data_IF_510945815155
#
_entry.id   IF_510945815155
#
_cell.length_a   1.000
_cell.length_b   1.000
_cell.length_c   1.000
_cell.angle_alpha   90.00
_cell.angle_beta   90.00
_cell.angle_gamma   90.00
#
_symmetry.space_group_name_H-M   'P 1'
#
loop_
_entity.id
_entity.type
_entity.pdbx_description
1 polymer ?
#
# COMPACT_ATOMS: atom_id res chain seq x y z
N UNK A 1 -13.58 -16.62 9.01
CA UNK A 1 -13.50 -15.43 9.97
C UNK A 1 -11.67 -15.36 9.57
N UNK A 2 -10.69 -14.92 9.62
CA UNK A 2 -9.60 -14.81 9.94
C UNK A 2 -8.98 -13.64 10.92
N UNK A 3 -8.59 -13.15 11.88
CA UNK A 3 -7.78 -14.17 12.89
C UNK A 3 -7.46 -13.15 14.00
N UNK A 4 -7.56 -13.52 15.36
CA UNK A 4 -7.11 -13.11 16.27
C UNK A 4 -5.48 -12.39 16.77
N UNK A 5 -5.83 -10.97 16.60
CA UNK A 5 -4.33 -9.91 16.48
C UNK A 5 -4.09 -9.99 17.90
N UNK A 6 -2.94 -10.79 17.64
CA UNK A 6 -1.91 -10.83 18.96
C UNK A 6 -1.84 -9.27 19.82
N UNK A 7 -2.31 -9.33 20.87
CA UNK A 7 -2.75 -8.02 21.39
C UNK A 7 -0.92 -7.34 21.67
N UNK A 8 -0.31 -6.96 21.21
CA UNK A 8 1.21 -5.48 21.20
C UNK A 8 2.04 -5.16 19.98
N UNK A 9 1.52 -5.59 18.92
CA UNK A 9 2.10 -5.54 17.71
C UNK A 9 1.43 -5.48 16.46
N UNK A 10 0.85 -4.80 15.25
CA UNK A 10 0.18 -5.03 14.23
C UNK A 10 0.81 -5.87 13.29
N UNK A 11 0.31 -7.17 13.16
CA UNK A 11 0.98 -8.15 12.20
C UNK A 11 1.21 -7.68 10.90
N UNK A 12 1.79 -8.21 9.96
CA UNK A 12 1.97 -7.62 8.40
C UNK A 12 0.59 -8.21 7.85
N UNK A 13 -0.03 -8.82 8.21
CA UNK A 13 -1.16 -9.48 7.53
C UNK A 13 -2.10 -7.97 7.75
N UNK A 14 -1.98 -8.00 8.93
CA UNK A 14 -3.10 -6.80 9.33
C UNK A 14 -2.78 -5.51 8.68
N UNK A 15 -1.88 -5.49 8.71
CA UNK A 15 -1.20 -4.26 7.73
C UNK A 15 -1.71 -4.28 6.66
N UNK A 16 -1.27 -5.38 5.69
CA UNK A 16 -1.77 -5.40 4.51
C UNK A 16 -3.52 -5.45 4.41
N UNK A 17 -3.92 -5.96 5.94
CA UNK A 17 -5.88 -6.06 5.70
C UNK A 17 -6.47 -4.45 5.75
N UNK A 18 -5.56 -3.91 6.92
CA UNK A 18 -5.85 -2.59 6.52
C UNK A 18 -5.80 -1.21 5.55
N UNK A 19 -4.52 -1.23 4.84
CA UNK A 19 -3.90 -0.99 3.75
C UNK A 19 -5.19 -1.91 2.79
N UNK A 20 -5.63 -2.77 2.46
CA UNK A 20 -6.73 -3.04 1.16
C UNK A 20 -8.00 -2.59 1.89
N UNK A 21 -8.49 -2.81 2.79
CA UNK A 21 -9.46 -1.72 3.47
C UNK A 21 -9.76 -0.20 2.73
N UNK A 22 -8.91 0.01 2.20
CA UNK A 22 -8.71 1.77 1.66
C UNK A 22 -9.40 1.83 0.75
N UNK A 23 -10.61 2.78 0.46
CA UNK A 23 -11.56 2.80 -0.69
C UNK A 23 -10.45 3.56 -1.92
N UNK A 24 -9.43 3.92 -1.77
CA UNK A 24 -8.57 3.92 -2.79
C UNK A 24 -8.25 2.95 -3.25
N UNK A 25 -7.43 1.90 -2.43
CA UNK A 25 -6.98 0.86 -2.92
C UNK A 25 -7.68 -0.76 -3.73
N UNK A 26 -9.04 -0.48 -3.09
CA UNK A 26 -10.07 -0.94 -3.87
C UNK A 26 -10.68 -0.28 -5.22
N UNK A 27 -10.67 0.88 -5.10
CA UNK A 27 -11.15 2.01 -6.48
C UNK A 27 -9.80 1.25 -7.80
N UNK A 28 -8.82 1.37 -6.79
CA UNK A 28 -7.61 0.69 -7.68
C UNK A 28 -7.14 -0.59 -8.43
N UNK A 29 -7.83 -1.90 -7.15
CA UNK A 29 -8.03 -3.00 -7.87
C UNK A 29 -8.99 -3.23 -8.64
N UNK A 30 -10.10 -2.48 -8.55
CA UNK A 30 -11.45 -1.85 -9.91
C UNK A 30 -10.75 -1.78 -10.79
N UNK A 31 -10.20 -1.01 -11.12
CA UNK A 31 -9.78 -0.18 -12.33
C UNK A 31 -8.96 -1.12 -12.87
N UNK A 32 -7.63 -1.73 -11.81
CA UNK A 32 -6.62 -2.79 -12.68
C UNK A 32 -7.56 -4.12 -13.49
N UNK A 33 -8.40 -4.44 -12.41
CA UNK A 33 -9.21 -5.31 -12.95
C UNK A 33 -10.32 -5.49 -14.01
N UNK A 34 -10.63 -4.43 -14.14
CA UNK A 34 -11.74 -3.86 -15.22
C UNK A 34 -10.73 -3.44 -17.01
N UNK A 35 -9.10 -3.01 -16.41
CA UNK A 35 -8.26 -2.57 -17.71
C UNK A 35 -7.76 -4.17 -18.18
N UNK A 36 -7.22 -4.79 -17.00
CA UNK A 36 -6.83 -6.46 -17.52
C UNK A 36 -7.44 -7.21 -17.95
N UNK A 37 -9.06 -6.74 -17.68
CA UNK A 37 -10.05 -7.65 -18.06
C UNK A 37 -9.90 -9.15 -17.35
N UNK A 38 -9.30 -9.52 -15.85
CA UNK A 38 -9.32 -10.23 -14.90
C UNK A 38 -7.62 -10.88 -15.22
N UNK A 39 -6.58 -10.50 -15.97
CA UNK A 39 -5.28 -10.74 -16.20
C UNK A 39 -4.76 -9.83 -15.19
N UNK A 40 -4.68 -8.85 -14.10
CA UNK A 40 -3.83 -8.30 -13.60
C UNK A 40 -5.17 -7.86 -12.10
N UNK A 41 -4.53 -7.75 -10.97
CA UNK A 41 -5.13 -7.68 -9.83
C UNK A 41 -4.39 -7.17 -8.63
N UNK A 42 -4.52 -5.79 -8.42
CA UNK A 42 -4.12 -5.03 -7.17
C UNK A 42 -3.62 -6.21 -6.00
N UNK A 43 -2.34 -6.31 -5.75
CA UNK A 43 -2.00 -6.81 -4.43
C UNK A 43 -1.10 -5.72 -3.82
N UNK A 44 -1.52 -5.97 -2.49
CA UNK A 44 0.14 -5.30 -1.36
C UNK A 44 1.13 -6.58 -1.06
N UNK A 45 1.78 -6.16 -1.73
CA UNK A 45 3.51 -6.92 -0.89
C UNK A 45 4.09 -6.28 -0.05
N UNK A 46 5.11 -7.11 0.33
CA UNK A 46 6.02 -6.23 1.23
C UNK A 46 7.02 -6.24 0.35
N UNK A 47 7.54 -5.18 0.21
CA UNK A 47 8.65 -5.02 -0.98
C UNK A 47 10.48 -5.04 -0.20
N UNK A 48 10.11 -5.03 1.04
CA UNK A 48 11.24 -5.25 2.24
C UNK A 48 11.29 -6.07 3.51
N UNK A 49 11.89 -6.79 3.65
CA UNK A 49 11.27 -7.50 5.47
C UNK A 49 12.40 -6.33 6.48
N UNK A 50 12.86 -5.56 5.66
CA UNK A 50 13.37 -4.62 6.88
C UNK A 50 12.29 -3.59 6.84
N UNK A 51 11.99 -3.64 8.07
CA UNK A 51 11.34 -2.36 9.09
C UNK A 51 11.95 -0.81 8.99
N UNK A 52 11.17 0.12 8.36
CA UNK A 52 11.89 1.12 8.36
C UNK A 52 11.67 1.75 9.96
N UNK A 53 12.42 2.36 9.95
CA UNK A 53 12.82 3.21 11.46
C UNK A 53 12.46 4.52 11.20
N UNK A 54 11.41 5.36 11.58
CA UNK A 54 10.88 6.56 10.88
C UNK A 54 10.49 7.09 12.88
N UNK A 55 11.09 8.22 12.79
CA UNK A 55 10.72 9.12 14.08
C UNK A 55 10.41 8.42 15.27
N UNK A 56 11.56 7.35 15.07
CA UNK A 56 11.51 6.24 16.83
C UNK A 56 10.77 4.72 16.61
N UNK A 57 9.60 5.32 16.05
CA UNK A 57 8.98 3.58 15.25
C UNK A 57 9.33 2.85 14.44
N UNK A 58 8.60 1.51 14.59
CA UNK A 58 9.13 0.87 12.79
C UNK A 58 7.57 0.83 12.26
N UNK A 59 8.54 0.60 11.13
CA UNK A 59 7.70 0.58 9.77
C UNK A 59 7.65 -0.73 8.93
N UNK A 60 6.73 -1.16 8.62
CA UNK A 60 6.50 -2.48 7.85
C UNK A 60 6.38 -1.56 6.56
N UNK A 61 7.30 -2.13 5.47
CA UNK A 61 7.54 -1.80 4.27
C UNK A 61 6.37 -2.67 3.22
N UNK A 62 5.05 -1.81 2.81
CA UNK A 62 4.51 -2.25 2.00
C UNK A 62 4.23 -1.77 0.87
N UNK A 63 4.35 -2.44 -0.49
CA UNK A 63 4.01 -1.51 -1.97
C UNK A 63 2.53 -2.03 -2.45
N UNK A 64 2.06 -1.24 -2.97
CA UNK A 64 1.23 -1.63 -3.83
C UNK A 64 1.18 -1.71 -5.14
N UNK A 65 1.57 -3.05 -5.56
CA UNK A 65 1.77 -3.60 -6.91
C UNK A 65 0.49 -4.10 -7.94
N UNK A 66 0.58 -3.69 -8.78
CA UNK A 66 -0.55 -4.62 -9.85
C UNK A 66 0.54 -5.86 -10.64
N UNK A 67 -0.62 -6.70 -9.62
CA UNK A 67 -0.01 -8.01 -10.20
C UNK A 67 -0.33 -8.25 -11.45
N UNK A 68 -0.26 -8.31 -13.14
CA UNK A 68 -0.20 -8.54 -13.97
C UNK A 68 0.63 -10.44 -14.40
N UNK A 69 -0.01 -10.33 -15.37
CA UNK A 69 0.70 -11.90 -16.62
C UNK A 69 1.76 -11.68 -17.09
N UNK A 70 2.18 -9.80 -17.35
CA UNK A 70 3.31 -9.51 -18.12
C UNK A 70 4.55 -9.04 -17.10
N UNK A 71 3.88 -8.01 -15.84
CA UNK A 71 4.76 -7.93 -15.01
C UNK A 71 4.24 -7.59 -13.68
N UNK A 72 5.06 -7.56 -12.34
CA UNK A 72 4.45 -6.90 -10.93
C UNK A 72 4.56 -5.39 -11.70
N UNK A 73 3.66 -4.45 -11.70
CA UNK A 73 4.45 -2.81 -11.72
C UNK A 73 4.00 -2.22 -10.21
N UNK A 74 5.10 -1.97 -9.58
CA UNK A 74 5.06 -1.31 -8.27
C UNK A 74 4.10 0.37 -8.30
N UNK A 75 2.81 0.53 -7.77
CA UNK A 75 2.16 1.64 -7.93
C UNK A 75 2.98 2.58 -6.62
N UNK A 76 2.51 2.69 -5.34
CA UNK A 76 3.07 3.11 -3.85
C UNK A 76 3.85 1.99 -3.35
N UNK A 77 4.45 2.63 -2.73
CA UNK A 77 4.75 1.97 -1.18
C UNK A 77 4.45 3.12 0.58
N UNK A 78 4.14 2.16 1.26
CA UNK A 78 3.26 2.42 2.39
C UNK A 78 4.09 1.96 3.59
N UNK A 79 3.97 2.67 4.41
CA UNK A 79 4.57 2.41 5.72
C UNK A 79 3.55 1.98 6.95
N UNK A 80 3.47 1.25 7.42
CA UNK A 80 2.39 0.53 8.45
C UNK A 80 3.10 0.25 9.90
N UNK A 81 3.17 1.62 10.67
CA UNK A 81 3.74 1.38 11.50
C UNK A 81 3.45 0.39 12.95
N UNK A 82 4.02 -0.82 13.08
CA UNK A 82 4.09 -1.92 14.08
C UNK A 82 3.25 -1.98 15.45
N UNK A 83 3.74 -0.45 15.79
CA UNK A 83 3.08 -0.23 17.49
C UNK A 83 1.56 0.19 17.35
N UNK A 84 1.23 0.95 16.50
CA UNK A 84 -0.48 1.40 16.52
C UNK A 84 -1.39 1.45 15.00
N UNK A 85 -0.45 0.29 14.15
CA UNK A 85 -1.21 0.60 13.01
C UNK A 85 -1.36 1.88 11.63
N UNK A 86 -0.62 2.91 11.96
CA UNK A 86 -0.81 4.52 11.63
C UNK A 86 0.14 4.08 10.64
N UNK A 87 -0.68 4.02 8.79
CA UNK A 87 -0.75 4.43 7.58
C UNK A 87 0.39 5.50 7.33
N UNK A 88 1.17 5.25 6.62
CA UNK A 88 2.18 6.35 5.97
C UNK A 88 2.21 5.96 4.70
N UNK A 89 2.53 6.76 3.60
CA UNK A 89 2.81 6.72 2.21
C UNK A 89 4.34 6.87 2.10
N UNK A 90 5.45 6.05 1.66
CA UNK A 90 6.80 6.67 1.45
C UNK A 90 6.70 7.21 0.34
N UNK A 91 7.02 8.12 0.24
CA UNK A 91 7.47 8.72 -1.14
C UNK A 91 9.06 8.89 -0.89
N UNK A 92 9.64 7.93 -1.93
CA UNK A 92 10.93 7.84 -2.15
C UNK A 92 11.16 8.97 -2.88
N UNK A 93 10.46 9.95 -3.52
CA UNK A 93 10.72 11.20 -4.51
C UNK A 93 11.20 12.13 -3.49
N UNK A 94 10.72 12.42 -2.67
CA UNK A 94 10.73 13.36 -1.81
C UNK A 94 11.25 13.05 0.17
N UNK A 95 11.78 11.45 -0.17
CA UNK A 95 12.02 10.76 0.81
C UNK A 95 11.97 10.77 2.31
N UNK A 96 10.30 11.29 2.41
CA UNK A 96 9.96 11.91 3.56
C UNK A 96 8.66 11.41 3.01
N UNK A 97 8.04 9.78 4.03
CA UNK A 97 6.76 9.63 4.62
C UNK A 97 5.77 10.41 4.85
N UNK A 98 4.59 10.46 3.92
CA UNK A 98 3.33 11.24 4.55
C UNK A 98 1.98 10.66 4.48
N UNK A 99 0.93 11.55 5.10
CA UNK A 99 -0.13 10.45 5.63
C UNK A 99 -0.51 10.02 4.33
N UNK A 100 -1.98 9.50 4.20
CA UNK A 100 -2.65 8.58 3.09
C UNK A 100 -3.68 10.15 2.91
N UNK A 101 -3.96 10.97 3.66
CA UNK A 101 -4.72 11.93 2.94
C UNK A 101 -3.75 12.90 2.63
N UNK A 102 -2.96 13.22 2.90
CA UNK A 102 -1.62 14.41 2.24
C UNK A 102 -1.58 13.73 0.82
N UNK A 103 -1.05 12.27 0.69
CA UNK A 103 -0.76 11.74 -0.22
C UNK A 103 -2.04 11.81 -1.60
N UNK A 104 -3.22 11.62 -0.84
CA UNK A 104 -4.50 11.92 -1.77
C UNK A 104 -4.18 13.05 -2.33
N UNK A 105 -4.26 14.26 -1.85
CA UNK A 105 -3.86 15.35 -2.40
C UNK A 105 -2.93 15.80 -2.99
N UNK A 106 -1.88 15.34 -3.14
CA UNK A 106 -0.35 15.12 -3.39
C UNK A 106 -0.24 14.73 -4.75
N UNK A 107 -0.28 13.40 -4.46
CA UNK A 107 -0.45 12.50 -5.60
C UNK A 107 -1.32 11.90 -6.46
N UNK A 108 -2.52 12.46 -6.01
CA UNK A 108 -4.02 12.18 -7.25
C UNK A 108 -3.63 11.18 -6.97
N UNK A 109 -3.61 9.69 -6.32
CA UNK A 109 -4.14 8.08 -6.44
C UNK A 109 -5.44 7.60 -7.46
N UNK A 110 -6.20 8.27 -7.46
CA UNK A 110 -7.54 8.51 -7.61
C UNK A 110 -7.53 8.62 -9.43
N UNK A 111 -6.53 10.25 -9.73
CA UNK A 111 -6.46 10.71 -11.13
C UNK A 111 -5.88 10.29 -11.78
N UNK A 112 -4.62 9.26 -11.25
CA UNK A 112 -3.29 8.11 -11.40
C UNK A 112 -4.34 7.21 -12.35
N UNK A 113 -5.23 7.30 -12.75
CA UNK A 113 -5.00 6.15 -14.32
C UNK A 113 -4.02 5.88 -15.23
N UNK A 114 -3.59 4.69 -14.68
CA UNK A 114 -1.79 4.50 -15.15
C UNK A 114 -2.38 3.85 -16.53
N UNK A 115 -1.01 4.08 -17.65
CA UNK A 115 -0.52 4.73 -17.79
C UNK A 115 -0.61 6.36 -18.82
N UNK A 116 -0.20 7.55 -18.44
CA UNK A 116 -0.49 8.10 -19.29
C UNK A 116 -0.02 7.65 -20.81
N UNK A 117 -0.25 8.31 -22.06
CA UNK A 117 0.23 7.69 -23.04
C UNK A 117 1.84 8.28 -23.04
#
# INVERSE_FOLDING_TARGET
MPAPAAKGALSREQAVAALMALPELKAWAGKIDAASKGQARGAVMEYDPQLRAWKGKQYYQLSFVENSSDAAQRWESFLVAQSDGEILVDDDVSGEPMSLEQWRKEKQPLLRGGPGE
#
